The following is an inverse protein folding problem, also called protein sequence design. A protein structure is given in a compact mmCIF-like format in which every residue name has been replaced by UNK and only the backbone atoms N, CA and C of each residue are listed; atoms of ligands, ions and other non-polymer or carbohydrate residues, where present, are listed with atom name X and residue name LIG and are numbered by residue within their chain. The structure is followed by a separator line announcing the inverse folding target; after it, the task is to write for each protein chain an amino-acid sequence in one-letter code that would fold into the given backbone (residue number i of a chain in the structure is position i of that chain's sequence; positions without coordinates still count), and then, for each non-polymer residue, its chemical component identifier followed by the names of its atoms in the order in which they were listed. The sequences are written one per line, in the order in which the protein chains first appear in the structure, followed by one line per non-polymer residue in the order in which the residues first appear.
data_IF_551848049964
#
_entry.id   IF_551848049964
#
_cell.length_a   1.000
_cell.length_b   1.000
_cell.length_c   1.000
_cell.angle_alpha   90.00
_cell.angle_beta   90.00
_cell.angle_gamma   90.00
#
_symmetry.space_group_name_H-M   'P 1'
#
loop_
_entity.id
_entity.type
_entity.pdbx_description
1 polymer ?
#
# COMPACT_ATOMS: atom_id res chain seq x y z
N UNK A 1 32.41 49.84 10.21
CA UNK A 1 30.81 49.87 10.81
C UNK A 1 30.70 49.04 9.28
N UNK A 2 31.18 48.39 8.37
CA UNK A 2 30.48 47.62 7.02
C UNK A 2 30.58 46.02 7.30
N UNK A 3 31.11 45.64 8.77
CA UNK A 3 31.55 43.82 8.34
C UNK A 3 30.36 43.39 8.71
N UNK A 4 28.95 44.02 9.44
CA UNK A 4 27.80 43.50 10.53
C UNK A 4 26.78 43.30 9.42
N UNK A 5 26.46 43.99 8.51
CA UNK A 5 25.56 43.97 7.67
C UNK A 5 25.19 42.35 6.69
N UNK A 6 26.56 42.64 6.12
CA UNK A 6 26.45 41.29 5.14
C UNK A 6 26.65 39.82 5.92
N UNK A 7 26.68 40.10 7.26
CA UNK A 7 26.50 38.49 7.90
C UNK A 7 25.30 37.94 8.07
N UNK A 8 24.45 39.20 8.55
CA UNK A 8 22.87 39.00 8.60
C UNK A 8 22.09 38.68 7.53
N UNK A 9 22.33 39.24 6.10
CA UNK A 9 22.10 39.14 4.84
C UNK A 9 22.03 37.34 4.53
N UNK A 10 23.47 37.06 4.75
CA UNK A 10 24.09 35.66 4.33
C UNK A 10 22.83 34.59 5.20
N UNK A 11 22.70 34.70 6.73
CA UNK A 11 22.11 34.26 7.87
C UNK A 11 20.59 34.01 7.28
N UNK A 12 20.02 35.68 6.90
CA UNK A 12 18.94 35.35 6.71
C UNK A 12 18.82 34.35 5.09
N UNK A 13 19.35 34.61 4.55
CA UNK A 13 19.69 33.94 2.81
C UNK A 13 19.40 31.90 3.47
N UNK A 14 20.26 31.97 3.78
CA UNK A 14 20.28 30.80 4.23
C UNK A 14 19.38 30.14 5.30
N UNK A 15 18.45 30.80 5.93
CA UNK A 15 17.08 30.68 6.56
C UNK A 15 15.69 30.22 5.66
N UNK A 16 15.81 31.64 5.08
CA UNK A 16 14.67 31.42 3.35
C UNK A 16 15.37 30.38 2.52
N UNK A 17 16.37 29.40 2.30
CA UNK A 17 16.82 28.37 1.65
C UNK A 17 16.69 27.43 2.17
N UNK A 18 16.46 27.38 3.85
CA UNK A 18 16.31 25.75 4.70
C UNK A 18 15.05 26.06 4.68
N UNK A 19 14.00 27.00 4.10
CA UNK A 19 12.45 26.61 4.67
C UNK A 19 12.14 26.71 3.14
N UNK A 20 12.62 26.49 2.01
CA UNK A 20 11.99 25.82 0.65
C UNK A 20 12.08 24.45 0.50
N UNK A 21 13.11 23.80 1.16
CA UNK A 21 13.33 21.91 1.27
C UNK A 21 12.54 21.55 2.59
N UNK A 22 11.37 21.88 3.05
CA UNK A 22 10.20 21.24 3.27
C UNK A 22 9.02 20.92 2.25
N UNK A 23 9.15 19.52 1.82
CA UNK A 23 7.46 19.41 1.62
C UNK A 23 7.06 19.33 0.11
N UNK A 24 7.97 18.82 -0.39
CA UNK A 24 7.73 17.97 -2.25
C UNK A 24 7.63 16.58 -1.51
N UNK A 25 6.03 16.68 -0.64
CA UNK A 25 5.23 15.15 -0.45
C UNK A 25 5.09 15.37 -1.78
N UNK A 26 5.69 14.31 -2.26
CA UNK A 26 4.72 13.64 -4.04
C UNK A 26 3.57 12.89 -3.46
N UNK A 27 2.33 13.84 -3.14
CA UNK A 27 0.75 13.74 -3.15
C UNK A 27 1.02 12.48 -4.32
N UNK A 28 1.00 11.25 -4.13
CA UNK A 28 0.61 10.28 -4.86
C UNK A 28 -0.64 10.12 -5.20
N UNK A 29 -1.22 10.70 -5.85
CA UNK A 29 -2.40 10.83 -7.11
C UNK A 29 -2.54 9.62 -7.67
N UNK A 30 -3.22 8.77 -7.49
CA UNK A 30 -3.38 7.52 -8.33
C UNK A 30 -3.97 8.15 -9.45
N UNK A 31 -3.63 7.63 -10.86
CA UNK A 31 -4.14 8.73 -11.85
C UNK A 31 -4.15 7.56 -13.25
N UNK A 32 -4.97 7.63 -14.09
CA UNK A 32 -5.07 6.39 -14.81
C UNK A 32 -5.56 7.45 -15.89
N UNK A 33 -4.69 6.67 -16.65
CA UNK A 33 -4.46 7.75 -18.29
C UNK A 33 -5.55 7.11 -19.29
N UNK A 34 -6.33 7.97 -19.91
CA UNK A 34 -7.59 7.50 -20.91
C UNK A 34 -6.94 6.41 -21.99
N UNK A 35 -5.79 6.24 -22.18
CA UNK A 35 -5.14 5.07 -22.63
C UNK A 35 -5.43 3.30 -21.91
N UNK A 36 -5.26 3.41 -20.59
CA UNK A 36 -5.23 2.65 -19.38
C UNK A 36 -6.68 2.30 -19.52
N UNK A 37 -7.24 3.17 -19.73
CA UNK A 37 -9.10 3.17 -19.26
C UNK A 37 -10.03 2.82 -19.93
N UNK A 38 -9.44 2.80 -21.35
CA UNK A 38 -9.55 2.15 -22.75
C UNK A 38 -9.82 0.93 -22.87
N UNK A 39 -8.49 0.58 -22.39
CA UNK A 39 -7.82 -1.20 -22.56
C UNK A 39 -8.68 -1.70 -21.44
N UNK A 40 -8.27 -1.62 -20.28
CA UNK A 40 -9.44 -2.05 -19.01
C UNK A 40 -10.85 -2.33 -19.31
N UNK A 41 -11.62 -1.48 -20.15
CA UNK A 41 -13.19 -1.52 -20.87
C UNK A 41 -12.86 -2.70 -21.93
N UNK A 42 -12.06 -2.75 -22.53
CA UNK A 42 -11.74 -3.48 -23.61
C UNK A 42 -11.59 -5.10 -23.10
N UNK A 43 -11.03 -4.96 -22.24
CA UNK A 43 -10.68 -6.56 -21.71
C UNK A 43 -11.53 -6.91 -20.85
N UNK A 44 -12.41 -6.14 -19.86
CA UNK A 44 -13.43 -6.53 -18.52
C UNK A 44 -14.56 -5.89 -18.89
N UNK A 45 -14.86 -5.27 -19.93
CA UNK A 45 -16.42 -4.58 -19.99
C UNK A 45 -16.54 -2.68 -19.08
N UNK A 46 -17.40 -2.37 -19.76
CA UNK A 46 -17.73 -0.64 -20.08
C UNK A 46 -17.28 -0.29 -18.47
N UNK A 47 -18.05 -1.17 -17.70
CA UNK A 47 -18.01 -1.27 -16.15
C UNK A 47 -16.72 -1.46 -15.37
N UNK A 48 -15.43 -1.50 -16.02
CA UNK A 48 -14.62 -1.84 -15.34
C UNK A 48 -13.85 -0.45 -14.54
N UNK A 49 -13.35 0.42 -16.19
CA UNK A 49 -13.11 1.61 -15.14
C UNK A 49 -13.51 2.30 -14.46
N UNK A 50 -15.15 2.44 -14.41
CA UNK A 50 -15.75 3.04 -13.37
C UNK A 50 -15.13 2.68 -11.81
N UNK A 51 -14.56 1.09 -11.58
CA UNK A 51 -14.10 1.05 -10.09
C UNK A 51 -12.89 1.30 -10.25
N UNK A 52 -11.94 1.42 -10.93
CA UNK A 52 -10.86 2.30 -10.54
C UNK A 52 -10.81 4.13 -10.59
N UNK A 53 -11.84 4.53 -11.34
CA UNK A 53 -12.19 5.86 -10.90
C UNK A 53 -12.83 5.96 -9.34
N UNK A 54 -13.45 5.12 -8.74
CA UNK A 54 -14.06 5.10 -7.62
C UNK A 54 -12.93 4.87 -6.27
N UNK A 55 -11.96 3.98 -6.58
CA UNK A 55 -10.68 3.68 -5.83
C UNK A 55 -10.31 5.00 -5.61
N UNK A 56 -9.98 5.68 -7.12
CA UNK A 56 -9.25 6.59 -7.12
C UNK A 56 -9.50 7.94 -6.33
N UNK A 57 -10.90 8.52 -6.32
CA UNK A 57 -11.63 9.81 -5.71
C UNK A 57 -11.85 9.01 -4.26
N UNK A 58 -11.88 7.75 -3.80
CA UNK A 58 -11.86 7.43 -2.54
C UNK A 58 -10.41 7.92 -1.55
N UNK A 59 -9.37 7.57 -2.59
CA UNK A 59 -7.91 8.20 -1.80
C UNK A 59 -8.12 9.23 -2.14
N UNK A 60 -7.83 10.32 -3.34
CA UNK A 60 -8.32 11.58 -3.32
C UNK A 60 -9.24 12.32 -2.23
N UNK A 61 -10.22 12.15 -1.88
CA UNK A 61 -10.86 12.60 -1.05
C UNK A 61 -10.26 12.68 0.01
N UNK A 62 -9.55 11.90 0.91
CA UNK A 62 -8.97 11.29 2.28
C UNK A 62 -7.69 12.45 1.64
N UNK A 63 -6.58 12.20 0.78
CA UNK A 63 -5.55 12.97 0.32
C UNK A 63 -5.96 14.79 0.02
N UNK A 64 -6.98 15.45 -0.06
CA UNK A 64 -7.87 16.61 -0.03
C UNK A 64 -7.96 17.04 1.57
N UNK A 65 -8.32 16.50 2.42
CA UNK A 65 -8.52 16.64 3.40
C UNK A 65 -7.31 16.66 4.50
N UNK A 66 -5.98 16.11 4.14
CA UNK A 66 -4.73 16.24 4.57
C UNK A 66 -4.24 17.18 4.16
N UNK A 67 -4.28 18.16 3.04
CA UNK A 67 -3.74 19.24 2.80
C UNK A 67 -2.14 19.33 2.36
N UNK A 68 -1.79 17.78 2.21
CA UNK A 68 -0.05 18.00 2.28
C UNK A 68 0.63 17.50 3.11
N UNK A 69 -0.57 17.30 4.51
CA UNK A 69 0.14 17.08 5.92
C UNK A 69 0.27 15.54 6.02
N UNK A 70 1.51 15.18 6.17
CA UNK A 70 1.50 13.60 6.68
C UNK A 70 0.08 13.27 7.64
N UNK A 71 -0.25 12.02 7.69
CA UNK A 71 -1.60 11.47 8.65
C UNK A 71 -0.96 11.06 9.99
N UNK A 72 -1.90 11.83 10.52
CA UNK A 72 -1.59 11.85 12.11
C UNK A 72 -2.13 10.08 12.74
N UNK A 73 -1.42 9.45 13.49
CA UNK A 73 -1.28 8.41 13.97
C UNK A 73 -3.07 7.91 13.81
N UNK A 74 -4.23 8.63 14.41
CA UNK A 74 -5.47 8.65 14.87
C UNK A 74 -5.77 8.76 13.12
N UNK A 75 -5.49 9.35 12.58
CA UNK A 75 -6.28 9.50 11.02
C UNK A 75 -5.51 7.92 10.26
N UNK A 76 -4.37 7.61 10.26
CA UNK A 76 -3.76 6.55 10.04
C UNK A 76 -4.32 4.89 10.38
N UNK A 77 -5.41 4.94 11.70
CA UNK A 77 -6.11 4.00 12.03
C UNK A 77 -7.56 4.33 12.29
N UNK A 78 -7.92 5.11 11.57
CA UNK A 78 -9.24 5.49 10.02
C UNK A 78 -8.73 5.26 9.04
N UNK A 79 -7.53 5.08 8.58
CA UNK A 79 -7.44 4.64 7.33
C UNK A 79 -6.96 3.20 6.76
N UNK A 80 -7.02 2.51 8.07
CA UNK A 80 -6.92 0.93 7.89
C UNK A 80 -7.94 0.34 7.81
N UNK A 81 -9.12 1.05 8.22
CA UNK A 81 -10.35 0.45 8.82
C UNK A 81 -11.28 0.49 7.43
N UNK A 82 -10.73 1.61 7.08
CA UNK A 82 -11.63 1.95 5.85
C UNK A 82 -10.99 0.88 4.47
N UNK A 83 -9.84 1.13 5.00
CA UNK A 83 -9.15 0.36 3.33
C UNK A 83 -9.25 -1.51 3.56
N UNK A 84 -9.15 -1.53 4.80
CA UNK A 84 -9.48 -3.39 5.12
C UNK A 84 -11.15 -3.41 4.87
N UNK A 85 -12.10 -2.48 5.11
CA UNK A 85 -13.99 -2.71 4.04
C UNK A 85 -13.37 -2.66 2.56
N UNK A 86 -12.95 -1.73 2.29
CA UNK A 86 -13.12 -1.93 0.52
C UNK A 86 -12.76 -2.81 0.06
N UNK A 87 -11.37 -3.30 0.15
CA UNK A 87 -10.65 -3.75 -0.44
C UNK A 87 -11.32 -5.84 -0.24
N UNK A 88 -11.72 -5.82 1.20
CA UNK A 88 -13.05 -6.57 2.14
C UNK A 88 -13.94 -6.94 0.87
N UNK A 89 -14.90 -5.94 0.12
CA UNK A 89 -16.01 -5.95 -0.23
C UNK A 89 -15.27 -6.60 -1.87
N UNK A 90 -14.37 -6.68 -2.09
CA UNK A 90 -13.89 -7.32 -3.39
C UNK A 90 -14.35 -8.75 -3.43
N UNK A 91 -14.85 -9.46 -4.35
CA UNK A 91 -14.59 -10.81 -4.74
C UNK A 91 -13.45 -12.04 -4.29
N UNK A 92 -13.92 -12.91 -3.50
CA UNK A 92 -13.14 -13.84 -3.19
C UNK A 92 -12.55 -14.39 -4.74
N UNK A 93 -12.24 -14.98 -5.26
CA UNK A 93 -11.48 -16.06 -6.44
C UNK A 93 -10.07 -16.57 -6.27
N UNK A 94 -9.87 -17.82 -6.07
CA UNK A 94 -8.76 -18.81 -6.18
C UNK A 94 -8.16 -17.89 -7.55
N UNK A 95 -6.96 -17.87 -7.57
CA UNK A 95 -5.78 -18.05 -8.72
C UNK A 95 -6.32 -18.48 -10.23
N UNK A 96 -6.01 -19.97 -9.67
CA UNK A 96 -6.54 -21.18 -10.73
C UNK A 96 -8.25 -21.07 -11.30
N UNK A 97 -8.56 -20.34 -10.69
CA UNK A 97 -10.29 -20.22 -11.07
C UNK A 97 -10.29 -18.84 -12.17
N UNK A 98 -9.55 -17.72 -11.30
CA UNK A 98 -9.89 -16.72 -12.15
C UNK A 98 -8.83 -16.14 -12.83
N UNK A 99 -7.53 -16.65 -12.93
CA UNK A 99 -6.37 -16.12 -13.80
C UNK A 99 -6.35 -17.31 -14.57
N UNK A 100 -6.41 -18.70 -14.23
CA UNK A 100 -6.28 -19.70 -14.78
C UNK A 100 -4.62 -20.05 -14.70
N UNK A 101 -3.90 -19.56 -13.24
CA UNK A 101 -2.53 -19.32 -12.86
C UNK A 101 -2.50 -20.56 -11.34
N UNK A 102 -1.65 -20.47 -10.44
CA UNK A 102 -1.64 -21.39 -9.98
C UNK A 102 -0.93 -20.66 -8.60
N UNK A 103 -0.49 -19.34 -8.91
CA UNK A 103 -0.23 -18.23 -8.45
C UNK A 103 -0.07 -16.77 -8.56
N UNK A 104 -0.60 -16.17 -9.22
CA UNK A 104 -0.73 -14.38 -9.50
C UNK A 104 -1.19 -13.31 -8.94
N UNK A 105 -0.27 -12.68 -8.47
CA UNK A 105 -0.20 -11.18 -7.46
C UNK A 105 -0.60 -10.65 -8.71
N UNK A 106 -1.82 -10.35 -8.60
CA UNK A 106 -2.55 -8.79 -9.53
C UNK A 106 -2.32 -7.67 -9.04
N UNK A 107 -2.32 -7.28 -10.10
CA UNK A 107 -2.20 -5.16 -9.59
C UNK A 107 -3.32 -4.77 -9.20
N UNK A 108 -3.17 -3.70 -7.99
CA UNK A 108 -4.89 -3.14 -7.62
C UNK A 108 -5.77 -3.12 -9.00
N UNK A 109 -5.10 -2.23 -10.20
CA UNK A 109 -5.78 -2.42 -11.34
C UNK A 109 -6.19 -3.46 -12.21
N UNK A 110 -5.44 -4.52 -12.01
CA UNK A 110 -5.84 -5.75 -12.36
C UNK A 110 -7.34 -6.02 -11.40
N UNK A 111 -6.95 -6.29 -10.34
CA UNK A 111 -8.08 -6.63 -8.94
C UNK A 111 -9.68 -6.06 -9.16
N UNK A 112 -9.29 -4.91 -9.25
CA UNK A 112 -10.21 -3.75 -8.94
C UNK A 112 -11.28 -4.30 -11.09
N UNK A 113 -10.56 -3.94 -11.62
CA UNK A 113 -10.91 -4.09 -13.30
C UNK A 113 -11.85 -5.09 -13.63
N UNK A 114 -11.26 -6.68 -12.52
CA UNK A 114 -11.93 -8.04 -12.90
C UNK A 114 -12.82 -8.33 -12.05
N UNK A 115 -13.14 -7.43 -10.82
CA UNK A 115 -13.52 -7.56 -9.51
C UNK A 115 -13.58 -9.25 -8.68
N UNK A 116 -11.85 -9.74 -8.75
CA UNK A 116 -11.53 -10.85 -7.99
C UNK A 116 -10.45 -10.61 -7.81
N UNK A 117 -10.50 -10.81 -6.61
CA UNK A 117 -9.01 -11.27 -5.70
C UNK A 117 -8.78 -12.33 -4.63
N UNK A 118 -7.05 -13.13 -4.46
CA UNK A 118 -7.42 -13.93 -3.04
C UNK A 118 -6.40 -13.10 -2.15
N UNK A 119 -5.84 -13.88 -1.64
CA UNK A 119 -5.15 -13.20 0.06
C UNK A 119 -3.90 -12.18 -0.31
N UNK A 120 -3.42 -12.34 -1.38
CA UNK A 120 -2.03 -11.83 -1.47
C UNK A 120 -2.47 -10.31 -2.09
N UNK A 121 -3.80 -10.12 -3.33
CA UNK A 121 -3.92 -9.48 -3.97
C UNK A 121 -4.94 -8.49 -3.07
N UNK A 122 -6.18 -9.03 -1.71
CA UNK A 122 -6.40 -7.69 -1.25
C UNK A 122 -5.02 -7.02 -0.20
N UNK A 123 -3.95 -7.89 0.39
CA UNK A 123 -3.24 -7.26 1.34
C UNK A 123 -2.32 -5.83 0.25
N UNK A 124 -1.91 -6.29 -1.13
CA UNK A 124 -1.52 -5.68 -2.17
C UNK A 124 -2.41 -4.44 -2.01
N UNK A 125 -3.56 -4.93 -2.30
CA UNK A 125 -4.53 -3.21 -2.82
C UNK A 125 -4.56 -2.57 -1.09
N UNK A 126 -4.78 -3.16 -0.61
CA UNK A 126 -4.27 -2.13 0.70
C UNK A 126 -3.22 -2.01 1.17
N UNK A 127 -2.18 -2.59 0.83
CA UNK A 127 -0.39 -1.59 1.58
C UNK A 127 -0.65 -0.68 0.21
N UNK A 128 -0.93 -0.38 -1.83
CA UNK A 128 -0.94 0.61 -1.96
C UNK A 128 -1.59 1.90 -2.00
N UNK A 129 -2.93 1.04 -1.48
CA UNK A 129 -3.76 2.56 -0.80
C UNK A 129 -3.46 3.10 0.21
N UNK A 130 -2.73 2.53 1.26
CA UNK A 130 -2.47 3.07 2.45
C UNK A 130 -0.77 3.69 2.42
N UNK A 131 -0.16 3.56 1.10
CA UNK A 131 0.78 4.30 0.58
C UNK A 131 0.52 5.35 -0.11
N UNK A 132 -0.89 5.34 -1.18
CA UNK A 132 -0.84 6.69 -1.83
C UNK A 132 -1.63 7.51 -0.72
N UNK A 133 -1.80 7.20 0.76
CA UNK A 133 -2.72 8.00 1.74
C UNK A 133 -1.41 8.80 2.86
N UNK A 134 -0.28 8.39 2.26
CA UNK A 134 0.98 8.58 3.13
C UNK A 134 1.51 8.36 4.27
N UNK A 135 1.04 6.87 4.48
CA UNK A 135 1.22 6.55 5.73
C UNK A 135 2.99 5.78 5.27
N UNK A 136 3.65 5.70 5.82
CA UNK A 136 5.19 5.36 5.56
C UNK A 136 5.40 4.12 5.34
N UNK A 137 6.52 3.87 4.34
CA UNK A 137 6.22 2.53 3.87
C UNK A 137 7.07 1.82 4.94
N UNK A 138 8.07 2.38 5.22
CA UNK A 138 8.64 1.72 6.41
C UNK A 138 7.51 0.80 7.47
N UNK A 139 6.60 1.29 8.06
CA UNK A 139 5.47 0.86 9.06
C UNK A 139 4.54 0.01 8.11
N UNK A 140 4.50 -0.40 6.94
CA UNK A 140 3.67 -1.15 6.13
C UNK A 140 4.38 -2.36 5.92
N UNK A 141 3.97 -3.93 5.95
CA UNK A 141 4.70 -5.20 5.65
C UNK A 141 3.69 -5.92 5.42
N UNK A 142 3.58 -6.35 3.87
CA UNK A 142 2.77 -7.18 3.14
C UNK A 142 3.63 -8.50 3.78
N UNK A 143 2.84 -9.48 5.16
CA UNK A 143 3.16 -10.79 5.74
C UNK A 143 2.37 -12.06 5.09
N UNK A 144 3.40 -12.77 4.66
CA UNK A 144 2.88 -14.49 4.33
C UNK A 144 2.81 -15.00 5.74
N UNK A 145 1.62 -15.79 6.04
CA UNK A 145 1.20 -16.09 7.18
C UNK A 145 0.75 -17.72 7.61
N UNK A 146 1.07 -18.33 8.14
CA UNK A 146 -0.06 -19.86 8.03
C UNK A 146 -0.81 -19.22 8.57
N UNK A 147 -1.79 -19.94 8.05
CA UNK A 147 -3.49 -19.54 8.74
C UNK A 147 -3.73 -20.77 9.57
N UNK A 148 -3.64 -20.88 10.60
CA UNK A 148 -3.72 -22.28 11.22
C UNK A 148 -4.95 -23.03 11.62
N UNK A 149 -6.28 -22.50 11.14
CA UNK A 149 -7.65 -22.90 11.17
C UNK A 149 -7.51 -23.67 9.77
N UNK A 150 -6.75 -23.33 8.71
CA UNK A 150 -7.54 -23.46 7.67
C UNK A 150 -5.99 -24.81 7.37
N UNK A 151 -4.94 -24.89 8.05
CA UNK A 151 -3.67 -25.63 7.84
C UNK A 151 -2.77 -24.82 6.28
N UNK A 152 -3.22 -24.07 5.53
CA UNK A 152 -2.41 -23.26 4.21
C UNK A 152 -2.04 -21.96 4.73
N UNK A 153 -1.45 -21.64 3.38
CA UNK A 153 -0.89 -20.63 2.99
C UNK A 153 -1.81 -19.11 3.54
N UNK A 154 -1.24 -17.79 3.65
CA UNK A 154 -2.30 -16.77 3.67
C UNK A 154 -1.07 -15.54 3.54
N UNK A 155 -2.26 -14.88 3.21
CA UNK A 155 -1.09 -13.32 3.17
C UNK A 155 -2.39 -12.49 3.62
N UNK A 156 -1.41 -11.39 4.63
CA UNK A 156 -2.18 -10.09 4.96
C UNK A 156 -1.20 -8.77 5.08
N UNK A 157 -1.95 -7.81 5.39
CA UNK A 157 -1.20 -6.40 5.98
C UNK A 157 -0.61 -6.16 6.60
N UNK A 158 0.20 -6.09 7.48
CA UNK A 158 0.56 -5.32 8.64
C UNK A 158 1.47 -4.33 8.66
N UNK A 159 0.43 -3.70 9.86
CA UNK A 159 0.61 -1.76 9.92
C UNK A 159 1.40 -1.75 11.29
N UNK A 160 2.37 -0.87 11.46
CA UNK A 160 3.70 -0.95 12.66
C UNK A 160 3.68 0.28 12.92
N UNK A 161 2.65 0.87 14.14
CA UNK A 161 3.16 2.16 14.68
C UNK A 161 4.27 2.90 14.89
N UNK A 162 5.21 1.95 15.41
CA UNK A 162 6.61 1.77 15.34
C UNK A 162 7.44 0.61 15.17
N UNK A 163 8.87 0.58 15.09
CA UNK A 163 9.51 -0.95 14.26
C UNK A 163 9.12 -1.90 15.63
N UNK A 164 8.96 -1.75 16.95
CA UNK A 164 8.82 -2.58 17.88
C UNK A 164 7.24 -2.91 18.41
N UNK A 165 6.65 -2.05 17.95
CA UNK A 165 4.79 -2.44 18.05
C UNK A 165 4.39 -3.54 17.90
N UNK A 166 3.52 -3.80 18.19
CA UNK A 166 2.54 -4.87 18.04
C UNK A 166 1.51 -4.23 16.83
N UNK A 167 1.70 -5.06 15.45
CA UNK A 167 1.26 -4.47 14.73
C UNK A 167 -0.48 -4.43 14.16
N UNK A 168 -1.11 -3.82 13.64
CA UNK A 168 -2.49 -3.83 13.03
C UNK A 168 -1.93 -4.55 11.72
N UNK A 169 -3.23 -6.13 12.06
CA UNK A 169 -3.41 -6.86 11.11
C UNK A 169 -4.63 -6.08 10.27
N UNK A 170 -4.23 -6.21 8.40
CA UNK A 170 -5.41 -6.37 7.95
C UNK A 170 -5.90 -7.30 6.63
N UNK A 171 -6.79 -8.09 7.43
CA UNK A 171 -7.02 -9.27 6.78
C UNK A 171 -8.20 -9.41 6.03
N UNK A 172 -8.43 -10.56 4.97
CA UNK A 172 -9.74 -10.60 4.29
C UNK A 172 -10.51 -11.61 5.15
N UNK A 173 -10.21 -12.59 5.83
CA UNK A 173 -10.56 -13.23 6.30
C UNK A 173 -11.64 -12.95 8.02
N UNK A 174 -11.33 -11.21 8.29
CA UNK A 174 -11.72 -10.57 9.02
C UNK A 174 -11.84 -9.50 8.84
N UNK A 175 -13.16 -8.78 9.56
CA UNK A 175 -13.56 -7.67 9.08
C UNK A 175 -13.01 -6.80 9.39
N UNK A 176 -12.41 -6.88 11.41
CA UNK A 176 -12.21 -6.07 11.62
C UNK A 176 -10.44 -5.86 11.52
N UNK A 177 -10.19 -4.80 11.87
CA UNK A 177 -8.42 -4.65 12.17
C UNK A 177 -8.28 -5.11 13.74
N UNK A 178 -7.17 -5.91 13.60
CA UNK A 178 -6.38 -6.42 14.79
C UNK A 178 -5.05 -6.18 15.19
N UNK A 179 -5.29 -6.59 16.19
CA UNK A 179 -4.00 -6.70 16.96
C UNK A 179 -3.13 -7.92 16.54
N UNK A 180 -1.75 -8.17 15.67
CA UNK A 180 -1.00 -9.75 15.79
C UNK A 180 -1.33 -10.42 16.94
N UNK A 181 -1.12 -9.85 18.30
CA UNK A 181 -1.31 -10.68 19.51
C UNK A 181 -2.35 -11.36 19.64
N UNK A 182 -3.55 -10.45 19.27
CA UNK A 182 -4.78 -11.24 19.20
C UNK A 182 -5.30 -12.12 17.81
N UNK A 183 -4.58 -11.94 16.80
CA UNK A 183 -4.66 -13.39 15.89
C UNK A 183 -3.70 -14.62 16.00
N UNK A 184 -3.98 -15.56 17.39
CA UNK A 184 -3.83 -16.40 17.54
C UNK A 184 -3.97 -17.49 16.77
N UNK A 185 -4.52 -17.50 15.47
CA UNK A 185 -5.14 -18.29 14.81
C UNK A 185 -3.73 -17.86 13.18
N UNK A 186 -2.91 -16.90 13.40
CA UNK A 186 -2.14 -16.59 11.69
C UNK A 186 -0.19 -16.81 12.89
N UNK A 187 0.13 -17.59 11.96
CA UNK A 187 1.56 -17.79 12.39
C UNK A 187 2.49 -17.10 11.22
N UNK A 188 3.28 -15.71 11.56
CA UNK A 188 4.10 -15.47 10.13
C UNK A 188 5.19 -15.89 9.99
N UNK A 189 5.69 -15.88 8.91
CA UNK A 189 6.88 -16.52 8.37
C UNK A 189 8.15 -15.69 7.36
N UNK A 190 7.32 -14.55 6.70
CA UNK A 190 7.91 -13.53 6.67
C UNK A 190 7.19 -12.45 5.80
N UNK A 191 7.97 -10.86 5.94
CA UNK A 191 7.19 -10.38 5.62
C UNK A 191 7.93 -9.42 4.61
N UNK A 192 7.63 -8.44 4.00
CA UNK A 192 8.37 -7.22 2.94
C UNK A 192 7.51 -6.11 2.59
N UNK A 193 8.41 -4.98 2.10
CA UNK A 193 7.92 -3.38 1.39
C UNK A 193 8.19 -3.64 -0.01
N UNK A 194 8.61 -2.35 -0.43
CA UNK A 194 9.05 -2.02 -1.38
C UNK A 194 10.57 -2.23 -1.35
N UNK A 195 11.28 -1.95 -0.10
CA UNK A 195 12.23 -2.00 -0.15
C UNK A 195 13.11 -3.02 0.48
N UNK A 196 12.55 -3.76 1.22
CA UNK A 196 13.15 -5.27 2.29
C UNK A 196 12.30 -6.30 2.83
N UNK A 197 12.75 -7.10 3.08
CA UNK A 197 12.64 -8.56 3.34
C UNK A 197 12.61 -8.83 5.09
N UNK A 198 11.66 -9.39 5.69
CA UNK A 198 11.84 -9.84 7.14
C UNK A 198 11.71 -11.13 6.89
N UNK A 199 12.58 -11.67 7.83
CA UNK A 199 12.03 -13.35 8.38
C UNK A 199 11.15 -13.40 9.60
N UNK A 200 10.09 -13.77 10.02
CA UNK A 200 9.31 -13.91 11.20
C UNK A 200 10.39 -13.55 12.18
N UNK A 201 10.17 -12.64 13.67
CA UNK A 201 10.50 -12.43 14.43
C UNK A 201 11.31 -11.83 14.14
N UNK A 202 12.14 -10.78 13.45
CA UNK A 202 13.30 -10.08 12.99
C UNK A 202 12.92 -8.64 12.90
N UNK A 203 13.41 -7.74 13.50
CA UNK A 203 13.17 -6.74 13.62
C UNK A 203 13.80 -5.84 12.33
N UNK A 204 15.62 -6.41 12.50
CA UNK A 204 15.85 -6.04 11.02
C UNK A 204 15.99 -6.69 10.07
N UNK A 205 16.04 -5.97 8.74
CA UNK A 205 15.55 -6.88 7.14
C UNK A 205 17.12 -7.74 6.71
N UNK A 206 16.47 -8.82 6.55
CA UNK A 206 17.26 -10.34 6.28
C UNK A 206 17.69 -9.98 5.07
N UNK A 207 17.02 -9.25 3.97
CA UNK A 207 17.32 -9.18 2.65
C UNK A 207 16.26 -8.25 2.03
N UNK A 208 16.54 -8.12 0.57
CA UNK A 208 15.81 -7.55 -0.21
C UNK A 208 14.03 -7.34 -0.97
N UNK A 209 13.20 -7.23 -1.12
CA UNK A 209 11.84 -7.40 -1.57
C UNK A 209 12.37 -7.83 -3.34
N UNK A 210 12.96 -7.17 -3.72
CA UNK A 210 13.66 -7.90 -5.05
C UNK A 210 13.64 -9.14 -5.22
N UNK A 211 13.63 -9.90 -3.95
CA UNK A 211 14.14 -11.31 -4.33
C UNK A 211 13.22 -12.08 -4.60
N UNK A 212 11.83 -11.57 -4.01
CA UNK A 212 10.82 -12.37 -4.44
C UNK A 212 10.18 -11.77 -5.80
N UNK A 213 9.86 -12.86 -6.33
CA UNK A 213 9.93 -13.15 -7.86
C UNK A 213 8.67 -12.68 -8.05
N UNK A 214 7.73 -12.75 -7.64
CA UNK A 214 6.00 -12.23 -7.75
C UNK A 214 5.82 -10.69 -7.32
N UNK A 215 6.85 -10.38 -6.82
CA UNK A 215 6.59 -8.67 -6.36
C UNK A 215 6.84 -8.23 -7.29
N UNK A 216 8.25 -8.41 -8.14
CA UNK A 216 8.90 -7.41 -8.84
C UNK A 216 8.37 -7.70 -10.17
N UNK A 217 7.78 -9.14 -10.22
CA UNK A 217 6.75 -9.36 -11.40
C UNK A 217 5.35 -8.03 -11.73
N UNK A 218 5.16 -8.18 -10.01
CA UNK A 218 3.76 -7.19 -9.77
C UNK A 218 4.20 -5.67 -9.76
N UNK A 219 5.45 -5.01 -9.57
CA UNK A 219 5.90 -3.81 -9.73
C UNK A 219 6.10 -3.82 -11.34
N UNK A 220 6.86 -4.43 -11.98
CA UNK A 220 6.62 -4.32 -13.72
C UNK A 220 5.67 -4.65 -14.31
N UNK A 221 4.45 -5.20 -13.76
CA UNK A 221 3.29 -4.77 -14.46
C UNK A 221 2.66 -3.02 -13.95
N UNK A 222 2.76 -2.58 -12.52
CA UNK A 222 2.60 -1.77 -12.42
C UNK A 222 3.02 -0.49 -13.07
N UNK A 223 4.53 -0.67 -13.31
CA UNK A 223 5.23 0.65 -13.83
C UNK A 223 4.57 0.46 -15.78
N UNK A 224 3.99 -0.41 -16.24
CA UNK A 224 3.69 -0.45 -17.12
C UNK A 224 2.02 0.49 -17.52
N UNK A 225 1.61 -0.10 -16.37
CA UNK A 225 0.28 0.47 -16.49
C UNK A 225 0.15 2.02 -16.04
N UNK A 226 0.91 3.02 -15.91
CA UNK A 226 1.59 4.41 -15.27
C UNK A 226 1.73 4.75 -16.54
N UNK A 227 2.54 3.85 -17.21
CA UNK A 227 2.59 4.58 -18.89
C UNK A 227 1.93 4.27 -20.06
N UNK A 228 0.87 3.46 -19.89
CA UNK A 228 -0.31 3.46 -21.11
C UNK A 228 -1.10 4.33 -20.99
#
# INVERSE_FOLDING_TARGET
MACFTDMRRTVLRIFLLLLCCSAAVASGYVQFSPGLLRQIAARWGSDAPERLIDWRDELAKRIDRQRGVVPSAAQILVYLDDFNGYWNDVRYYQDIRHWHLMDYWATPVETLASEGADCEDYAIGKYFSLKALGVPVQNLRITYVRALRWNQAHMVLAYYPTVDADPYILDNLHRNVELASERTDLVPVYSFNDEDLWVAGATEAGGKSSQIRLWRGLQDKMDKERIM
#
